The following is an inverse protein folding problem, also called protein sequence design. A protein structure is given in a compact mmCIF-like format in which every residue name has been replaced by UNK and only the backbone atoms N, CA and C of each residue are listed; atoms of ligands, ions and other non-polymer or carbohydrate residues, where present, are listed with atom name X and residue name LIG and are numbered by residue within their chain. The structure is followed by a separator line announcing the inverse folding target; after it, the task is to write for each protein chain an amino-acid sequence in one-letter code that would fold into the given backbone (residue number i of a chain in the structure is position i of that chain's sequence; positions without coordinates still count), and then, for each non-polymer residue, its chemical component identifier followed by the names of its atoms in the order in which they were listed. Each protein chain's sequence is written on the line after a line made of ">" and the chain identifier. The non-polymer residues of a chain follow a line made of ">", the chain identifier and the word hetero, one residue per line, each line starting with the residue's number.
data_IF_248339120734
#
_entry.id   IF_248339120734
#
_cell.length_a   1.000
_cell.length_b   1.000
_cell.length_c   1.000
_cell.angle_alpha   90.00
_cell.angle_beta   90.00
_cell.angle_gamma   90.00
#
_symmetry.space_group_name_H-M   'P 1'
#
loop_
_entity.id
_entity.type
_entity.pdbx_description
1 polymer ?
#
# COMPACT_ATOMS: atom_id res chain seq x y z
N UNK A 1 -21.31 30.66 2.00
CA UNK A 1 -21.84 29.77 2.58
C UNK A 1 -23.10 29.54 2.36
N UNK A 2 -23.58 28.84 1.91
CA UNK A 2 -25.31 28.08 2.21
C UNK A 2 -25.46 27.96 3.61
N UNK A 3 -26.63 29.05 3.55
CA UNK A 3 -27.18 29.02 4.99
C UNK A 3 -27.85 27.59 5.00
N UNK A 4 -27.44 26.64 5.92
CA UNK A 4 -27.87 25.40 6.72
C UNK A 4 -27.56 25.68 8.11
N UNK A 5 -28.72 25.80 8.94
CA UNK A 5 -28.50 25.23 10.14
C UNK A 5 -27.85 24.12 10.76
N UNK A 6 -26.94 23.42 10.56
CA UNK A 6 -26.24 22.28 11.38
C UNK A 6 -26.29 22.67 12.83
N UNK A 7 -26.48 21.97 13.77
CA UNK A 7 -25.16 21.05 14.63
C UNK A 7 -24.59 19.91 14.85
N UNK A 8 -23.25 20.19 15.47
CA UNK A 8 -22.07 18.95 15.72
C UNK A 8 -22.54 18.53 16.72
N UNK A 9 -22.62 17.43 16.75
CA UNK A 9 -22.63 16.45 17.97
C UNK A 9 -22.01 15.89 18.17
N UNK A 10 -21.05 15.40 19.00
CA UNK A 10 -20.05 14.52 19.01
C UNK A 10 -20.07 13.56 19.54
N UNK A 11 -19.91 11.92 18.64
CA UNK A 11 -20.12 10.59 19.14
C UNK A 11 -19.00 10.09 19.24
N UNK A 12 -18.71 9.43 20.54
CA UNK A 12 -17.94 8.29 20.44
C UNK A 12 -17.78 7.48 19.57
N UNK A 13 -16.52 7.18 19.19
CA UNK A 13 -16.39 5.87 17.98
C UNK A 13 -17.12 4.95 18.53
N UNK A 14 -17.13 4.11 19.09
CA UNK A 14 -18.05 2.60 19.64
C UNK A 14 -19.72 3.25 19.40
N UNK A 15 -20.13 4.57 19.32
CA UNK A 15 -21.32 5.26 19.19
C UNK A 15 -21.80 5.50 18.14
N UNK A 16 -20.78 5.86 16.99
CA UNK A 16 -20.83 6.41 15.51
C UNK A 16 -20.50 4.93 14.74
N UNK A 17 -21.64 4.14 15.20
CA UNK A 17 -21.74 3.08 14.04
C UNK A 17 -21.74 3.22 12.53
N UNK A 18 -21.59 4.02 11.77
CA UNK A 18 -21.84 4.28 10.58
C UNK A 18 -20.32 4.86 10.43
N UNK A 19 -20.01 5.58 10.62
CA UNK A 19 -18.54 6.47 10.99
C UNK A 19 -17.49 4.96 11.20
N UNK A 20 -17.46 4.15 12.11
CA UNK A 20 -16.87 3.02 12.22
C UNK A 20 -17.20 2.37 11.16
N UNK A 21 -18.28 1.90 10.67
CA UNK A 21 -18.27 0.71 9.91
C UNK A 21 -18.04 1.19 8.50
N UNK A 22 -17.70 2.67 8.00
CA UNK A 22 -17.36 3.17 6.67
C UNK A 22 -15.50 3.19 6.92
N UNK A 23 -15.30 3.11 8.43
CA UNK A 23 -13.53 2.96 8.22
C UNK A 23 -13.39 1.47 8.84
N UNK A 24 -13.69 0.30 9.02
CA UNK A 24 -14.06 -0.67 8.43
C UNK A 24 -13.99 -1.33 6.98
N UNK A 25 -12.93 -0.77 6.14
CA UNK A 25 -12.95 -1.59 5.29
C UNK A 25 -11.82 -3.14 5.30
N UNK A 26 -12.90 -4.03 4.61
CA UNK A 26 -12.02 -4.80 4.51
C UNK A 26 -10.92 -5.24 3.87
N UNK A 27 -10.08 -5.35 4.20
CA UNK A 27 -8.44 -5.41 3.17
C UNK A 27 -8.92 -6.23 1.60
N UNK A 28 -9.61 -7.35 1.79
CA UNK A 28 -10.04 -7.65 0.20
C UNK A 28 -10.47 -6.50 -0.82
N UNK A 29 -11.43 -5.90 -0.14
CA UNK A 29 -12.16 -4.45 -1.04
C UNK A 29 -10.93 -3.35 -0.98
N UNK A 30 -10.68 -3.51 -0.30
CA UNK A 30 -9.26 -2.24 -0.45
C UNK A 30 -8.30 -2.61 -1.48
N UNK A 31 -7.82 -4.00 -1.67
CA UNK A 31 -7.06 -4.68 -2.14
C UNK A 31 -7.52 -4.94 -4.37
N UNK A 32 -8.60 -5.07 -3.86
CA UNK A 32 -9.55 -4.73 -5.08
C UNK A 32 -9.99 -3.74 -5.66
N UNK A 33 -9.80 -2.72 -5.04
CA UNK A 33 -9.79 -0.96 -6.00
C UNK A 33 -8.64 -0.67 -6.05
N UNK A 34 -7.45 -1.03 -5.12
CA UNK A 34 -6.38 -1.11 -5.74
C UNK A 34 -5.47 -1.64 -6.75
N UNK A 35 -6.22 -2.76 -6.92
CA UNK A 35 -5.87 -3.94 -8.14
C UNK A 35 -6.24 -2.99 -9.67
N UNK A 36 -7.65 -2.81 -9.62
CA UNK A 36 -8.33 -1.92 -10.20
C UNK A 36 -7.79 -0.77 -10.59
N UNK A 37 -7.71 0.16 -9.90
CA UNK A 37 -6.60 1.58 -10.17
C UNK A 37 -5.32 1.68 -10.59
N UNK A 38 -4.85 0.92 -10.28
CA UNK A 38 -3.14 0.80 -10.16
C UNK A 38 -2.42 -0.20 -11.08
N UNK A 39 -2.87 -1.73 -11.24
CA UNK A 39 -1.85 -2.23 -12.18
C UNK A 39 -2.70 -1.96 -13.63
N UNK A 40 -1.49 -1.75 -14.44
CA UNK A 40 -1.17 -0.79 -15.52
C UNK A 40 -1.24 -3.05 -16.34
N UNK A 41 -2.20 -2.91 -17.80
CA UNK A 41 -1.98 -3.90 -18.43
C UNK A 41 -0.63 -4.26 -18.67
N UNK A 42 0.11 -3.77 -19.03
CA UNK A 42 1.64 -4.23 -19.26
C UNK A 42 2.39 -4.98 -18.34
N UNK A 43 1.97 -5.08 -16.91
CA UNK A 43 2.52 -5.57 -15.70
C UNK A 43 1.76 -6.85 -15.41
N UNK A 44 0.23 -6.97 -16.42
CA UNK A 44 0.07 -8.28 -16.10
C UNK A 44 0.54 -9.11 -17.08
N UNK A 45 0.89 -8.03 -18.54
CA UNK A 45 1.43 -8.86 -19.33
C UNK A 45 2.80 -9.69 -18.83
N UNK A 46 3.52 -8.95 -18.37
CA UNK A 46 4.83 -9.05 -17.92
C UNK A 46 4.67 -10.38 -16.85
N UNK A 47 4.16 -10.22 -15.81
CA UNK A 47 3.84 -11.13 -14.74
C UNK A 47 3.67 -12.69 -15.84
N UNK A 48 2.79 -12.72 -17.12
CA UNK A 48 2.19 -13.52 -17.44
C UNK A 48 3.50 -14.14 -18.42
N UNK A 49 4.65 -13.33 -19.14
CA UNK A 49 5.85 -14.06 -19.79
C UNK A 49 6.56 -14.71 -18.66
N UNK A 50 7.03 -14.09 -17.41
CA UNK A 50 7.90 -14.50 -16.38
C UNK A 50 7.03 -15.79 -15.59
N UNK A 51 5.81 -15.81 -15.74
CA UNK A 51 5.13 -17.16 -15.27
C UNK A 51 5.23 -18.37 -16.00
N UNK A 52 5.37 -18.36 -17.34
CA UNK A 52 5.68 -19.37 -18.18
C UNK A 52 7.11 -20.02 -18.44
N UNK A 53 7.85 -19.23 -17.41
CA UNK A 53 9.34 -20.03 -17.17
C UNK A 53 9.57 -20.05 -15.32
N UNK A 54 8.60 -20.35 -14.87
CA UNK A 54 8.61 -20.17 -13.29
C UNK A 54 7.62 -21.80 -13.41
N UNK A 55 8.97 -22.58 -12.63
CA UNK A 55 8.37 -24.14 -12.45
C UNK A 55 7.10 -24.04 -11.04
N UNK A 56 7.14 -23.52 -10.16
CA UNK A 56 6.83 -23.01 -9.02
C UNK A 56 5.93 -22.98 -9.56
N UNK A 57 5.56 -21.85 -9.82
CA UNK A 57 4.04 -21.04 -10.37
C UNK A 57 3.43 -21.90 -11.41
N UNK A 58 4.12 -22.38 -11.74
CA UNK A 58 3.23 -23.50 -12.86
C UNK A 58 2.68 -24.57 -12.19
N UNK A 59 3.35 -25.34 -11.06
CA UNK A 59 2.73 -26.24 -10.27
C UNK A 59 1.45 -25.99 -9.41
N UNK A 60 1.42 -24.25 -9.25
CA UNK A 60 0.78 -24.04 -8.57
C UNK A 60 -0.54 -23.75 -9.08
N UNK A 61 -0.49 -23.61 -10.45
CA UNK A 61 -1.41 -23.17 -11.14
C UNK A 61 -2.26 -24.54 -12.12
N UNK A 62 -1.37 -25.11 -12.19
CA UNK A 62 -1.55 -27.17 -11.97
C UNK A 62 -2.69 -27.24 -10.80
N UNK A 63 -2.36 -27.57 -9.65
CA UNK A 63 -3.19 -27.30 -8.60
C UNK A 63 -4.73 -26.58 -8.53
N UNK A 64 -4.52 -25.97 -8.82
CA UNK A 64 -5.61 -24.97 -8.77
C UNK A 64 -6.62 -25.78 -10.21
N UNK A 65 -5.99 -25.87 -11.04
CA UNK A 65 -7.08 -26.48 -12.17
C UNK A 65 -7.51 -27.74 -11.75
N UNK A 66 -6.83 -28.78 -10.62
CA UNK A 66 -7.30 -30.05 -10.34
C UNK A 66 -8.15 -29.92 -9.69
N UNK A 67 -8.05 -29.06 -8.12
CA UNK A 67 -8.75 -28.61 -7.14
C UNK A 67 -9.60 -27.59 -7.00
N UNK A 68 -10.56 -27.38 -7.64
CA UNK A 68 -11.42 -26.88 -7.58
C UNK A 68 -11.99 -25.83 -6.29
N UNK A 69 -11.64 -27.14 -5.21
CA UNK A 69 -12.42 -26.69 -3.58
C UNK A 69 -11.24 -26.50 -2.77
N UNK A 70 -9.78 -25.87 -3.24
CA UNK A 70 -8.96 -25.96 -2.15
C UNK A 70 -7.85 -24.67 -1.56
N UNK A 71 -8.60 -23.82 -2.40
CA UNK A 71 -7.72 -22.70 -1.36
C UNK A 71 -9.13 -21.28 -1.78
N UNK A 72 -8.85 -20.35 -1.42
CA UNK A 72 -9.58 -19.22 -1.42
C UNK A 72 -8.96 -17.84 -1.01
N UNK A 73 -7.14 -18.50 -1.43
CA UNK A 73 -6.16 -17.47 -1.58
C UNK A 73 -6.01 -17.58 -2.75
N UNK A 74 -5.34 -18.23 -3.61
CA UNK A 74 -5.20 -18.06 -4.78
C UNK A 74 -6.32 -18.14 -5.94
N UNK A 75 -6.36 -17.28 -6.84
CA UNK A 75 -7.19 -18.00 -7.86
C UNK A 75 -7.01 -17.17 -9.29
N UNK A 76 -7.41 -18.27 -10.26
CA UNK A 76 -6.46 -18.12 -11.67
C UNK A 76 -7.69 -17.36 -12.63
N UNK A 77 -7.14 -15.86 -13.16
CA UNK A 77 -8.21 -15.52 -13.81
C UNK A 77 -7.73 -14.90 -15.06
N UNK A 78 -8.04 -15.06 -16.33
CA UNK A 78 -8.16 -14.73 -17.56
C UNK A 78 -6.17 -14.79 -17.83
N UNK A 79 -5.67 -15.99 -17.76
CA UNK A 79 -4.41 -16.38 -17.31
C UNK A 79 -3.66 -15.77 -16.58
N UNK A 80 -3.91 -15.20 -15.29
CA UNK A 80 -3.25 -14.48 -14.77
C UNK A 80 -3.42 -14.90 -13.28
N UNK A 81 -2.47 -15.19 -12.08
CA UNK A 81 -2.39 -15.90 -10.92
C UNK A 81 -2.52 -14.54 -9.63
N UNK A 82 -3.57 -14.76 -9.26
CA UNK A 82 -3.81 -14.00 -7.83
C UNK A 82 -4.00 -14.61 -6.65
N UNK A 83 -3.79 -13.26 -5.36
CA UNK A 83 -4.01 -13.86 -4.41
C UNK A 83 -4.92 -12.71 -3.56
N UNK A 84 -5.81 -12.97 -3.44
CA UNK A 84 -7.14 -12.47 -2.78
C UNK A 84 -7.48 -11.11 -3.19
N UNK A 85 -7.32 -11.40 -4.50
CA UNK A 85 -7.27 -9.91 -5.17
C UNK A 85 -6.02 -9.01 -6.10
N UNK A 86 -5.07 -10.09 -5.94
CA UNK A 86 -3.65 -8.91 -6.15
C UNK A 86 -3.36 -9.84 -6.45
N UNK A 87 -2.71 -9.28 -7.58
CA UNK A 87 -1.55 -9.59 -8.79
C UNK A 87 -0.23 -10.20 -7.68
N UNK A 88 0.23 -11.64 -8.63
CA UNK A 88 0.87 -12.24 -7.82
C UNK A 88 2.38 -12.09 -8.92
N UNK A 89 3.56 -11.45 -8.35
CA UNK A 89 4.35 -11.55 -9.42
C UNK A 89 5.42 -12.59 -8.59
N UNK A 90 6.20 -13.24 -9.64
CA UNK A 90 7.19 -14.23 -9.42
C UNK A 90 8.63 -13.93 -8.50
N UNK A 91 8.67 -14.73 -7.72
CA UNK A 91 9.47 -14.51 -6.96
C UNK A 91 10.95 -13.86 -7.10
N UNK A 92 11.82 -14.50 -7.74
CA UNK A 92 12.79 -13.62 -8.73
C UNK A 92 12.51 -12.48 -9.32
N UNK A 93 11.23 -11.54 -10.05
CA UNK A 93 10.78 -10.79 -10.98
C UNK A 93 11.56 -10.05 -10.83
N UNK A 94 11.95 -9.62 -12.33
CA UNK A 94 12.35 -7.96 -12.14
C UNK A 94 10.79 -6.34 -12.24
N UNK A 95 10.28 -7.20 -12.23
CA UNK A 95 8.65 -7.13 -12.32
C UNK A 95 8.27 -6.21 -11.00
N UNK A 96 9.09 -7.00 -9.78
CA UNK A 96 8.72 -6.10 -8.48
C UNK A 96 9.77 -5.35 -8.24
N UNK A 97 10.64 -5.19 -8.76
CA UNK A 97 11.87 -3.96 -8.82
C UNK A 97 11.28 -2.91 -9.63
N UNK A 98 10.50 -2.80 -10.58
CA UNK A 98 9.93 -2.10 -11.83
C UNK A 98 8.36 -1.76 -11.13
N UNK A 99 7.76 -2.59 -10.08
CA UNK A 99 6.45 -1.50 -9.50
C UNK A 99 6.46 -0.81 -8.75
N UNK A 100 7.80 -1.16 -7.51
CA UNK A 100 8.20 -0.55 -6.53
C UNK A 100 9.07 1.09 -6.99
N UNK A 101 9.98 0.79 -7.97
CA UNK A 101 10.31 2.27 -8.74
C UNK A 101 9.36 2.89 -9.25
N UNK A 102 8.07 2.38 -10.22
CA UNK A 102 6.97 2.95 -10.76
C UNK A 102 6.34 3.74 -9.63
N UNK A 103 5.73 3.37 -8.64
CA UNK A 103 5.18 3.40 -7.50
C UNK A 103 5.86 4.15 -6.18
N UNK A 104 7.29 4.45 -6.03
CA UNK A 104 7.24 4.94 -4.87
C UNK A 104 8.41 6.34 -6.03
N UNK A 105 8.97 6.05 -7.11
CA UNK A 105 9.56 7.37 -7.75
C UNK A 105 8.90 8.33 -8.81
N UNK A 106 7.82 7.69 -9.55
CA UNK A 106 7.40 8.41 -10.37
C UNK A 106 6.49 9.75 -9.48
N UNK A 107 6.50 10.62 -10.37
CA UNK A 107 5.54 11.87 -9.83
C UNK A 107 4.00 11.55 -8.84
N UNK A 108 3.10 10.54 -8.62
CA UNK A 108 2.22 10.40 -8.50
C UNK A 108 2.80 9.91 -6.93
N UNK A 109 3.99 8.67 -6.82
CA UNK A 109 5.29 8.46 -6.04
C UNK A 109 5.45 9.43 -4.99
N UNK A 110 6.16 10.15 -5.31
CA UNK A 110 6.94 11.20 -4.78
C UNK A 110 7.79 11.13 -4.19
N UNK A 111 8.71 10.05 -3.81
CA UNK A 111 9.18 9.50 -3.09
C UNK A 111 8.67 9.57 -1.30
N UNK A 112 7.73 9.20 -1.36
CA UNK A 112 6.91 9.20 -0.26
C UNK A 112 7.58 8.12 1.14
N UNK A 113 7.03 8.10 2.33
CA UNK A 113 7.21 7.29 3.09
C UNK A 113 6.79 5.92 2.86
N UNK A 114 7.15 4.75 3.70
CA UNK A 114 6.99 3.32 3.58
C UNK A 114 5.47 2.77 3.88
N UNK A 115 4.69 3.81 4.08
CA UNK A 115 3.12 3.51 4.37
C UNK A 115 2.02 3.97 3.34
N UNK A 116 2.69 5.28 2.13
CA UNK A 116 2.05 5.54 1.91
C UNK A 116 2.66 4.76 0.04
N UNK A 117 3.52 4.86 -0.12
CA UNK A 117 4.49 3.18 -0.81
C UNK A 117 3.78 1.86 -0.64
N UNK A 118 3.50 1.41 0.20
CA UNK A 118 2.80 0.04 0.80
C UNK A 118 1.20 0.06 0.72
N UNK A 119 0.70 1.35 0.50
CA UNK A 119 -0.78 1.37 0.38
C UNK A 119 -1.13 1.36 -1.33
N UNK A 120 -0.38 2.33 -2.23
CA UNK A 120 0.08 1.99 -3.61
C UNK A 120 0.55 0.67 -3.78
N UNK A 121 1.28 -0.41 -3.14
CA UNK A 121 1.66 -1.40 -3.71
C UNK A 121 0.48 -2.86 -3.70
N UNK A 122 -0.49 -2.03 -2.87
CA UNK A 122 -1.45 -3.15 -2.17
C UNK A 122 -1.99 -4.17 -3.51
N UNK A 123 -1.89 -3.46 -4.51
CA UNK A 123 -2.83 -4.37 -5.86
C UNK A 123 -2.03 -6.03 -6.01
N UNK A 124 -0.46 -5.38 -5.81
CA UNK A 124 0.18 -6.67 -5.89
C UNK A 124 0.85 -7.46 -4.18
N UNK A 125 0.69 -9.02 -4.21
CA UNK A 125 1.48 -9.55 -3.25
C UNK A 125 2.41 -10.44 -3.52
N UNK A 126 3.17 -10.58 -2.84
CA UNK A 126 4.60 -11.48 -2.64
C UNK A 126 4.97 -11.42 -1.08
N UNK A 127 6.05 -12.97 -0.91
CA UNK A 127 6.23 -13.00 0.42
C UNK A 127 7.27 -12.08 0.38
N UNK A 128 7.06 -11.32 1.36
CA UNK A 128 8.22 -10.29 2.01
C UNK A 128 8.00 -9.09 1.33
N UNK A 129 6.62 -8.82 1.04
CA UNK A 129 5.81 -7.53 0.39
C UNK A 129 6.74 -6.37 1.33
N UNK A 130 6.00 -6.38 2.70
CA UNK A 130 6.09 -4.87 3.41
C UNK A 130 8.09 -4.75 3.89
N UNK A 131 8.34 -5.95 3.97
CA UNK A 131 10.66 -6.04 4.00
C UNK A 131 11.03 -5.39 2.74
N UNK A 132 10.93 -5.78 1.71
CA UNK A 132 11.24 -5.12 0.42
C UNK A 132 10.62 -3.98 -0.03
N UNK A 133 9.43 -3.32 0.73
CA UNK A 133 8.78 -2.14 0.55
C UNK A 133 9.76 -1.07 1.72
N UNK A 134 10.37 -1.41 2.64
CA UNK A 134 11.23 -0.90 4.00
C UNK A 134 12.40 -1.06 3.43
N UNK A 135 12.76 -1.77 2.80
CA UNK A 135 14.04 -1.75 2.14
C UNK A 135 14.31 -0.91 1.23
N UNK A 136 13.89 -1.14 0.39
CA UNK A 136 13.61 -0.19 -0.77
C UNK A 136 13.44 1.46 -0.72
N UNK A 137 12.68 1.80 0.25
CA UNK A 137 12.05 3.12 1.18
C UNK A 137 13.80 3.57 1.74
N UNK A 138 14.42 2.80 2.70
CA UNK A 138 15.06 3.31 3.29
C UNK A 138 16.70 3.40 2.84
N UNK A 139 16.70 2.47 1.60
CA UNK A 139 17.90 2.90 0.63
C UNK A 139 17.44 4.30 -0.62
N UNK A 140 15.95 4.94 -0.77
CA UNK A 140 16.10 6.12 -1.07
C UNK A 140 16.88 7.09 -1.03
N UNK A 141 17.75 7.78 -1.18
CA UNK A 141 18.52 9.06 -1.54
C UNK A 141 17.28 10.36 -1.38
N UNK A 142 16.40 9.95 -2.39
CA UNK A 142 15.72 11.67 -2.46
C UNK A 142 14.69 11.52 -1.24
N UNK A 143 14.39 10.42 -0.34
CA UNK A 143 13.58 10.21 0.66
C UNK A 143 14.26 10.59 1.78
N UNK A 144 15.28 9.95 2.34
CA UNK A 144 16.21 10.42 3.17
C UNK A 144 16.84 11.68 3.21
N UNK A 145 17.09 12.42 1.67
CA UNK A 145 17.12 14.14 1.62
C UNK A 145 16.27 15.03 2.33
N UNK A 146 15.14 14.30 2.28
CA UNK A 146 13.72 14.95 2.20
C UNK A 146 13.31 14.52 3.59
N UNK A 147 13.71 14.04 4.17
CA UNK A 147 13.15 13.51 5.38
C UNK A 147 13.82 14.81 6.16
N UNK A 148 12.71 15.59 6.71
CA UNK A 148 12.81 16.37 7.56
C UNK A 148 12.83 15.89 9.16
N UNK A 149 13.95 15.72 9.83
CA UNK A 149 14.18 15.15 11.51
C UNK A 149 13.59 16.27 11.83
N UNK A 150 12.05 15.66 12.45
CA UNK A 150 11.10 15.89 13.42
C UNK A 150 11.99 16.14 14.65
N UNK A 151 12.83 16.52 14.81
CA UNK A 151 13.44 16.68 15.83
C UNK A 151 12.77 17.93 16.78
N UNK A 152 11.75 17.25 17.86
CA UNK A 152 11.20 18.11 18.97
C UNK A 152 12.54 19.05 19.19
N UNK A 153 12.35 20.28 18.08
CA UNK A 153 13.36 21.51 18.80
C UNK A 153 12.38 21.82 20.09
N UNK A 154 13.21 21.33 21.09
CA UNK A 154 13.13 21.81 22.37
C UNK A 154 13.10 23.34 22.81
N UNK A 155 12.03 23.78 22.27
CA UNK A 155 11.92 25.18 22.34
C UNK A 155 11.76 24.98 24.03
N UNK A 156 12.74 25.26 24.91
CA UNK A 156 13.01 25.83 25.77
C UNK A 156 12.43 27.14 25.88
N UNK A 157 10.86 26.91 26.31
CA UNK A 157 10.13 28.30 26.36
C UNK A 157 10.96 29.24 27.21
N UNK A 158 12.24 29.64 27.61
CA UNK A 158 12.54 30.41 28.84
C UNK A 158 11.63 31.81 29.32
N UNK A 159 11.44 31.41 30.31
CA UNK A 159 10.40 32.83 30.87
C UNK A 159 11.04 33.59 30.96
N UNK A 160 9.75 34.44 30.24
CA UNK A 160 10.73 35.69 29.81
C UNK A 160 10.86 36.61 31.23
N UNK A 161 12.08 37.25 31.74
CA UNK A 161 12.28 38.18 32.84
C UNK A 161 11.29 39.40 32.82
N UNK A 162 10.07 39.36 33.49
CA UNK A 162 9.12 40.40 33.41
C UNK A 162 10.11 41.68 34.32
N UNK A 163 10.76 42.95 33.88
CA UNK A 163 11.20 43.53 34.32
C UNK A 163 10.37 44.27 35.39
N UNK A 164 10.95 44.13 36.59
CA UNK A 164 10.48 44.62 38.00
C UNK A 164 10.26 46.48 37.95
N UNK A 165 8.90 47.03 37.64
CA UNK A 165 8.98 48.01 37.30
C UNK A 165 8.89 48.77 39.08
N UNK A 166 10.12 49.69 38.99
CA UNK A 166 10.28 50.53 40.39
C UNK A 166 9.25 51.87 40.11
#
# INVERSE_FOLDING_TARGET
>A
MLGYDFEIIYKKGKQNVVADALRRKDEDVEALLCAISIIQPNWINEAREEWKNDKEVWARIRKLQQDSSTSDTFSQKNDSLWYKYRLYPCKNSQLRQNILVELHTSPLGGHSGFLKTYHRVKGFFWDGLKSDIQKFVAECLVFQQNKVDIIKTSGLLQPLVIPSQH
#
